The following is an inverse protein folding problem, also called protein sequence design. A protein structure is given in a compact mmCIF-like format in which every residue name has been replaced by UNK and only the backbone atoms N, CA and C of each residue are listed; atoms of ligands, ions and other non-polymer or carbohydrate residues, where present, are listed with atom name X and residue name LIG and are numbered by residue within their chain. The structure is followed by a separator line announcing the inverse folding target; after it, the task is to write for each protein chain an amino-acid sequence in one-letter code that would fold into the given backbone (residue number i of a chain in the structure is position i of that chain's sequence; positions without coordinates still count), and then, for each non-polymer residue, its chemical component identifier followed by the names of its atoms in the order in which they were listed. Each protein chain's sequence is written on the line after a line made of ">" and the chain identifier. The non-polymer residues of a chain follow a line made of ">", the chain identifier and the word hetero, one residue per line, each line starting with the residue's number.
data_IF_428445331080
#
_entry.id   IF_428445331080
#
_cell.length_a   1.000
_cell.length_b   1.000
_cell.length_c   1.000
_cell.angle_alpha   90.00
_cell.angle_beta   90.00
_cell.angle_gamma   90.00
#
_symmetry.space_group_name_H-M   'P 1'
#
loop_
_entity.id
_entity.type
_entity.pdbx_description
1 polymer ?
#
# COMPACT_ATOMS: atom_id res chain seq x y z
N UNK A 1 -3.99 -6.00 -18.05
CA UNK A 1 -4.14 -5.42 -18.56
C UNK A 1 -2.87 -4.30 -17.99
N UNK A 2 -1.68 -3.45 -18.61
CA UNK A 2 -1.33 -2.67 -18.06
C UNK A 2 -1.53 -1.33 -17.84
N UNK A 3 -1.32 -1.55 -16.23
CA UNK A 3 -1.76 -0.64 -15.18
C UNK A 3 -1.06 0.59 -14.66
N UNK A 4 -0.94 1.75 -15.05
CA UNK A 4 -0.06 2.73 -14.35
C UNK A 4 -0.17 3.35 -12.97
N UNK A 5 0.80 3.94 -12.34
CA UNK A 5 0.30 4.90 -10.80
C UNK A 5 1.58 5.39 -10.81
N UNK A 6 1.69 6.98 -10.53
CA UNK A 6 2.74 7.93 -10.21
C UNK A 6 2.75 8.30 -8.71
N UNK A 7 3.60 8.97 -8.69
CA UNK A 7 3.63 10.08 -7.61
C UNK A 7 3.43 11.69 -8.36
N UNK A 8 1.99 12.14 -7.77
CA UNK A 8 1.56 13.44 -7.75
C UNK A 8 2.29 14.14 -6.88
N UNK A 9 2.68 15.64 -6.91
CA UNK A 9 3.02 16.87 -6.63
C UNK A 9 2.18 17.94 -7.24
N UNK A 10 0.90 18.18 -6.19
CA UNK A 10 -0.38 18.71 -6.91
C UNK A 10 -0.58 18.97 -8.13
N UNK A 11 -0.96 17.75 -8.36
CA UNK A 11 -1.58 17.38 -9.42
C UNK A 11 -0.48 16.92 -10.65
N UNK A 12 0.91 17.09 -10.85
CA UNK A 12 1.88 17.15 -11.46
C UNK A 12 2.71 15.81 -11.36
N UNK A 13 2.63 14.86 -12.31
CA UNK A 13 3.21 13.49 -11.96
C UNK A 13 4.97 13.76 -12.33
N UNK A 14 5.38 13.49 -11.60
CA UNK A 14 7.06 12.97 -11.05
C UNK A 14 7.40 11.80 -11.61
N UNK A 15 7.11 10.80 -11.21
CA UNK A 15 7.39 9.34 -11.68
C UNK A 15 6.03 8.29 -11.79
N UNK A 16 6.75 7.64 -12.66
CA UNK A 16 5.50 6.44 -12.65
C UNK A 16 6.00 5.19 -13.11
N UNK A 17 5.23 4.50 -12.40
CA UNK A 17 5.11 3.05 -12.26
C UNK A 17 4.41 1.81 -12.88
N UNK A 18 4.98 0.49 -13.60
CA UNK A 18 3.81 -0.18 -14.51
C UNK A 18 3.61 -1.10 -14.10
N UNK A 19 2.69 -1.44 -13.06
CA UNK A 19 1.92 -2.80 -12.90
C UNK A 19 2.89 -2.89 -11.38
N UNK A 20 3.67 -1.54 -10.96
CA UNK A 20 3.76 -2.13 -9.59
C UNK A 20 3.89 -0.63 -9.01
N UNK A 21 4.31 -0.56 -7.46
CA UNK A 21 5.00 1.03 -7.33
C UNK A 21 5.94 0.68 -6.46
N UNK A 22 6.88 1.75 -6.02
CA UNK A 22 8.19 2.03 -5.11
C UNK A 22 7.09 3.03 -4.36
N UNK A 23 7.04 2.72 -2.77
CA UNK A 23 6.77 3.43 -1.99
C UNK A 23 7.89 4.48 -1.29
N UNK A 24 8.99 4.80 -2.42
CA UNK A 24 9.77 5.88 -2.22
C UNK A 24 10.50 6.74 -0.98
N UNK A 25 9.90 7.98 -0.86
CA UNK A 25 10.40 8.62 0.35
C UNK A 25 8.92 8.37 1.54
N UNK A 26 7.33 7.43 0.97
CA UNK A 26 6.59 7.52 1.43
C UNK A 26 7.03 6.47 2.70
N UNK A 27 6.00 6.67 3.95
CA UNK A 27 6.25 5.43 5.19
C UNK A 27 4.92 4.88 5.52
N UNK A 28 4.71 3.73 5.95
CA UNK A 28 3.55 3.55 6.34
C UNK A 28 2.66 4.43 7.32
N UNK A 29 2.73 5.41 7.93
CA UNK A 29 2.26 6.63 8.32
C UNK A 29 1.77 7.26 7.34
N UNK A 30 1.96 7.67 6.32
CA UNK A 30 1.50 8.44 5.18
C UNK A 30 0.33 7.43 4.33
N UNK A 31 0.42 6.21 4.58
CA UNK A 31 -1.02 5.51 4.20
C UNK A 31 -2.85 5.87 4.22
N UNK A 32 -3.07 6.28 3.15
CA UNK A 32 -4.33 7.22 3.42
C UNK A 32 -5.30 6.19 2.90
N UNK A 33 -6.34 6.08 3.11
CA UNK A 33 -8.00 5.07 2.63
C UNK A 33 -8.61 5.80 2.76
N UNK A 34 -9.59 6.56 1.41
CA UNK A 34 -10.81 6.96 1.34
C UNK A 34 -11.67 6.73 -0.27
N UNK A 35 -12.61 5.96 0.26
CA UNK A 35 -13.85 5.45 -0.53
C UNK A 35 -14.67 5.84 -0.14
N UNK A 36 -15.62 6.63 -1.44
CA UNK A 36 -16.77 6.64 -0.71
C UNK A 36 -17.90 5.88 -0.64
N UNK A 37 -18.59 6.27 0.17
CA UNK A 37 -19.86 5.49 0.57
C UNK A 37 -20.99 5.10 -0.91
N UNK A 38 -20.68 4.09 -1.10
CA UNK A 38 -21.46 3.50 -2.22
C UNK A 38 -20.95 3.75 -3.61
N UNK A 39 -19.72 3.81 -3.71
CA UNK A 39 -18.85 3.23 -4.75
C UNK A 39 -18.87 1.78 -5.09
N UNK A 40 -19.27 1.62 -6.64
CA UNK A 40 -20.00 0.32 -7.28
C UNK A 40 -18.81 -0.12 -8.30
N UNK A 41 -17.60 0.42 -8.41
CA UNK A 41 -16.66 -0.29 -8.78
C UNK A 41 -16.49 0.17 -10.29
N UNK A 42 -16.93 1.48 -10.29
CA UNK A 42 -16.42 2.61 -11.24
C UNK A 42 -15.60 3.88 -11.34
N UNK A 43 -14.81 3.80 -11.81
CA UNK A 43 -13.90 4.84 -11.35
C UNK A 43 -14.16 5.84 -11.15
N UNK A 44 -13.63 6.76 -10.07
CA UNK A 44 -14.10 7.81 -9.91
C UNK A 44 -13.02 8.94 -8.98
N UNK A 45 -12.71 9.93 -8.99
CA UNK A 45 -11.95 10.84 -8.84
C UNK A 45 -11.86 10.80 -7.39
N UNK A 46 -13.21 10.30 -6.83
CA UNK A 46 -13.05 10.41 -5.30
C UNK A 46 -12.44 9.29 -4.49
N UNK A 47 -11.86 8.18 -5.22
CA UNK A 47 -11.04 7.18 -4.43
C UNK A 47 -9.75 7.60 -4.59
N UNK A 48 -9.28 7.37 -3.26
CA UNK A 48 -8.00 7.47 -3.16
C UNK A 48 -7.47 6.28 -2.01
N UNK A 49 -6.77 5.23 -2.35
CA UNK A 49 -5.83 4.38 -1.50
C UNK A 49 -4.68 4.52 -2.27
N UNK A 50 -3.69 5.22 -0.77
CA UNK A 50 -2.29 5.10 -1.44
C UNK A 50 -1.31 5.61 -0.23
N UNK A 51 -0.58 6.61 -0.29
CA UNK A 51 0.23 7.15 0.31
C UNK A 51 0.33 9.19 -0.02
N UNK A 52 -0.42 9.76 1.26
CA UNK A 52 -0.57 11.15 0.76
C UNK A 52 0.45 11.91 2.18
N UNK A 53 1.33 12.83 2.02
CA UNK A 53 2.12 13.52 3.14
C UNK A 53 1.96 15.51 2.55
N UNK A 54 2.91 15.75 3.20
CA UNK A 54 3.51 17.15 2.87
C UNK A 54 4.85 17.16 1.80
N UNK A 55 4.93 17.98 1.30
CA UNK A 55 6.02 18.20 0.64
C UNK A 55 7.29 18.16 1.76
N UNK A 56 6.71 19.35 2.58
CA UNK A 56 8.14 19.70 3.56
C UNK A 56 7.89 17.93 4.29
N UNK A 57 7.54 17.62 4.92
CA UNK A 57 8.09 15.75 4.73
C UNK A 57 8.87 14.83 4.05
N UNK A 58 8.34 14.95 3.03
CA UNK A 58 9.39 14.47 1.75
C UNK A 58 10.39 14.88 1.26
N UNK A 59 10.84 16.29 1.80
CA UNK A 59 12.42 16.93 1.71
C UNK A 59 13.09 17.10 3.13
N UNK A 60 12.47 16.91 4.19
CA UNK A 60 12.96 16.11 5.41
C UNK A 60 13.47 14.71 4.96
N UNK A 61 12.94 14.00 4.31
CA UNK A 61 13.65 12.77 4.45
C UNK A 61 13.88 12.26 3.12
N UNK A 62 14.49 13.28 2.23
CA UNK A 62 15.39 13.20 0.96
C UNK A 62 16.60 13.58 1.52
N UNK A 63 16.25 15.02 2.89
CA UNK A 63 17.63 15.30 3.02
C UNK A 63 18.61 14.51 3.65
N UNK A 64 17.37 13.73 5.01
CA UNK A 64 18.14 12.91 5.65
C UNK A 64 19.14 11.80 4.82
N UNK A 65 18.55 11.23 3.04
CA UNK A 65 19.12 10.25 2.13
C UNK A 65 20.09 12.02 1.83
N UNK A 66 20.40 12.31 2.00
CA UNK A 66 21.73 12.99 1.14
C UNK A 66 21.06 13.95 0.35
N UNK A 67 19.72 14.13 -0.72
CA UNK A 67 19.60 14.91 -1.04
C UNK A 67 19.11 16.24 -0.35
N UNK A 68 20.28 17.20 -0.43
CA UNK A 68 19.94 18.01 0.27
C UNK A 68 20.07 19.50 -0.63
N UNK A 69 19.45 20.79 -0.51
CA UNK A 69 19.94 21.56 -1.49
C UNK A 69 21.19 21.70 -1.70
N UNK A 70 21.95 22.34 -0.96
CA UNK A 70 23.23 22.16 -1.75
C UNK A 70 24.24 21.04 -2.47
N UNK A 71 23.93 20.15 -1.90
CA UNK A 71 24.06 18.83 -2.85
C UNK A 71 23.48 18.65 -4.33
N UNK A 72 21.99 19.53 -4.39
CA UNK A 72 21.64 19.34 -5.48
C UNK A 72 22.23 20.21 -6.39
N UNK A 73 22.47 21.45 -5.70
CA UNK A 73 23.35 22.69 -6.43
C UNK A 73 24.43 22.17 -6.79
N UNK A 74 25.28 21.10 -5.84
CA UNK A 74 26.76 20.96 -6.68
C UNK A 74 26.54 20.21 -7.77
N UNK A 75 25.73 18.98 -7.63
CA UNK A 75 24.98 18.15 -8.76
C UNK A 75 25.14 18.82 -10.06
N UNK A 76 23.99 19.86 -9.89
CA UNK A 76 23.51 20.43 -10.96
C UNK A 76 24.43 21.67 -11.55
N UNK A 77 25.41 21.83 -11.22
CA UNK A 77 26.85 22.98 -11.63
C UNK A 77 27.24 22.09 -12.86
N UNK A 78 28.32 20.82 -11.95
CA UNK A 78 28.62 19.77 -12.40
C UNK A 78 28.06 19.72 -13.61
N UNK A 79 26.78 18.32 -13.68
CA UNK A 79 25.94 18.32 -15.04
C UNK A 79 25.76 19.31 -15.93
N UNK A 80 25.28 20.65 -15.27
CA UNK A 80 25.23 21.71 -16.17
C UNK A 80 26.46 21.76 -17.20
N UNK A 81 27.81 21.94 -16.90
CA UNK A 81 28.92 21.76 -17.77
C UNK A 81 29.21 20.82 -18.83
N UNK A 82 28.48 19.25 -18.27
CA UNK A 82 28.77 17.93 -18.74
C UNK A 82 27.96 18.39 -19.65
N UNK A 83 26.71 18.71 -20.11
CA UNK A 83 25.72 18.33 -21.04
C UNK A 83 26.23 19.88 -22.03
N UNK A 84 26.27 20.82 -21.79
CA UNK A 84 27.07 22.32 -22.22
C UNK A 84 28.22 21.21 -23.71
N UNK A 85 29.20 20.61 -22.45
CA UNK A 85 30.23 19.91 -23.35
C UNK A 85 30.03 19.19 -24.51
N UNK A 86 28.74 18.50 -23.71
CA UNK A 86 28.33 16.81 -24.66
C UNK A 86 27.62 17.42 -25.65
N UNK A 87 26.54 18.62 -25.99
CA UNK A 87 26.18 19.22 -26.72
C UNK A 87 27.02 19.99 -28.15
N UNK A 88 27.81 20.80 -27.22
CA UNK A 88 29.16 21.31 -28.29
C UNK A 88 29.87 20.61 -29.13
N UNK A 89 30.10 19.35 -28.24
CA UNK A 89 30.41 18.12 -29.11
C UNK A 89 29.86 17.21 -30.43
N UNK A 90 29.20 17.52 -30.31
CA UNK A 90 27.43 16.64 -31.18
C UNK A 90 27.39 17.97 -31.79
N UNK A 91 27.26 19.03 -31.95
CA UNK A 91 27.31 20.41 -32.63
C UNK A 91 28.60 20.22 -33.67
N UNK A 92 29.38 19.65 -33.64
CA UNK A 92 31.00 19.52 -34.00
C UNK A 92 31.09 18.55 -35.43
N UNK A 93 30.22 17.31 -34.86
CA UNK A 93 29.99 16.29 -35.30
C UNK A 93 29.01 16.17 -36.36
N UNK A 94 27.84 17.31 -36.45
CA UNK A 94 26.64 17.56 -37.42
C UNK A 94 27.40 18.47 -38.42
N UNK A 95 28.44 19.82 -37.89
CA UNK A 95 28.51 20.55 -38.35
C UNK A 95 29.91 19.62 -39.76
N UNK A 96 30.77 18.74 -39.02
CA UNK A 96 31.52 17.82 -39.80
C UNK A 96 31.05 17.06 -41.06
N UNK A 97 29.94 16.64 -40.50
CA UNK A 97 29.19 15.91 -41.42
C UNK A 97 28.30 16.35 -42.75
N UNK A 98 27.51 18.03 -42.18
CA UNK A 98 27.83 18.49 -42.84
C UNK A 98 28.15 18.93 -44.12
N UNK A 99 30.06 19.49 -43.81
CA UNK A 99 30.85 19.53 -44.40
C UNK A 99 31.22 18.37 -45.48
N UNK A 100 30.97 17.48 -45.40
CA UNK A 100 31.44 16.26 -45.89
C UNK A 100 30.66 15.91 -47.35
N UNK A 101 29.14 16.49 -47.43
CA UNK A 101 28.67 16.76 -48.77
C UNK A 101 28.35 15.01 -49.56
N UNK A 102 27.51 14.37 -48.81
CA UNK A 102 27.34 13.04 -49.37
C UNK A 102 25.79 12.94 -48.54
N UNK A 103 25.11 13.36 -47.99
CA UNK A 103 23.57 13.66 -47.59
C UNK A 103 22.28 14.47 -48.44
N UNK A 104 21.23 14.00 -48.56
CA UNK A 104 19.97 14.81 -49.40
C UNK A 104 20.19 16.12 -48.46
N UNK A 105 19.63 17.10 -49.13
CA UNK A 105 19.18 17.82 -48.89
C UNK A 105 18.32 18.19 -47.76
N UNK A 106 17.40 17.02 -47.98
CA UNK A 106 16.76 16.96 -46.51
C UNK A 106 17.30 16.97 -45.33
N UNK A 107 18.23 15.81 -45.16
CA UNK A 107 19.19 15.28 -43.90
C UNK A 107 20.54 16.71 -43.70
N UNK A 108 20.72 17.56 -44.99
CA UNK A 108 21.48 18.62 -44.08
C UNK A 108 20.49 19.98 -44.13
N UNK A 109 18.83 19.61 -43.90
CA UNK A 109 18.10 20.93 -43.67
C UNK A 109 17.62 20.04 -42.20
N UNK A 110 17.51 19.04 -41.74
CA UNK A 110 17.69 18.25 -40.35
C UNK A 110 18.43 19.07 -39.33
N UNK A 111 19.94 18.45 -39.80
CA UNK A 111 21.03 18.84 -38.70
C UNK A 111 21.32 19.99 -38.86
N UNK A 112 21.00 21.01 -39.71
CA UNK A 112 21.46 22.56 -39.57
C UNK A 112 19.84 22.93 -38.70
N UNK A 113 18.93 22.76 -39.12
CA UNK A 113 17.60 22.63 -37.15
C UNK A 113 18.04 22.02 -36.17
N UNK A 114 18.41 21.44 -36.05
CA UNK A 114 18.88 20.37 -34.84
C UNK A 114 20.70 21.16 -34.59
N UNK A 115 21.66 21.89 -34.87
CA UNK A 115 22.52 22.36 -34.30
C UNK A 115 21.80 24.07 -33.82
N UNK A 116 21.21 24.56 -34.38
CA UNK A 116 20.32 25.60 -34.05
C UNK A 116 19.78 25.77 -32.55
N UNK A 117 19.02 24.43 -32.74
CA UNK A 117 18.12 23.90 -31.20
C UNK A 117 18.99 23.87 -30.25
N UNK A 118 20.55 23.82 -30.64
CA UNK A 118 21.58 23.10 -29.45
C UNK A 118 21.88 24.59 -29.06
N UNK A 119 22.04 25.35 -30.13
CA UNK A 119 23.34 26.73 -29.92
C UNK A 119 21.91 27.38 -29.19
N UNK A 120 20.91 27.44 -29.04
CA UNK A 120 19.77 28.29 -28.40
C UNK A 120 19.47 27.50 -27.04
N UNK A 121 19.63 26.30 -26.60
CA UNK A 121 19.41 25.40 -25.47
C UNK A 121 20.70 26.53 -24.93
N UNK A 122 21.73 25.64 -25.16
CA UNK A 122 22.77 26.30 -24.51
C UNK A 122 23.40 27.61 -24.00
N UNK A 123 23.02 28.42 -24.97
CA UNK A 123 22.72 29.87 -24.88
C UNK A 123 21.67 30.46 -23.39
N UNK A 124 20.77 29.34 -23.21
CA UNK A 124 19.73 29.06 -22.28
C UNK A 124 20.32 28.94 -21.13
N UNK A 125 21.00 27.70 -21.05
CA UNK A 125 21.25 27.02 -19.67
C UNK A 125 23.14 27.61 -19.03
N UNK A 126 24.02 28.12 -20.26
CA UNK A 126 25.11 28.25 -19.81
C UNK A 126 25.57 28.97 -18.38
N UNK A 127 24.62 29.70 -18.06
CA UNK A 127 24.59 30.91 -17.02
C UNK A 127 23.61 30.89 -16.00
N UNK A 128 22.93 29.92 -16.06
CA UNK A 128 21.52 29.35 -15.34
C UNK A 128 22.06 28.83 -13.99
N UNK A 129 21.25 29.65 -13.08
CA UNK A 129 21.41 29.07 -11.44
C UNK A 129 20.34 27.88 -11.19
N UNK A 130 20.56 26.81 -10.38
CA UNK A 130 19.89 26.07 -9.73
C UNK A 130 18.79 27.02 -9.56
N UNK A 131 18.50 28.21 -8.60
CA UNK A 131 17.21 28.91 -8.17
C UNK A 131 16.35 29.56 -9.28
N UNK A 132 17.16 29.74 -10.60
CA UNK A 132 16.40 30.20 -12.20
C UNK A 132 15.83 28.98 -12.56
N UNK A 133 16.06 27.65 -12.08
CA UNK A 133 15.08 26.78 -12.63
C UNK A 133 13.96 26.44 -11.41
N UNK A 134 14.43 26.51 -10.18
CA UNK A 134 13.37 26.82 -9.22
C UNK A 134 12.49 27.39 -9.43
N UNK A 135 12.61 28.68 -9.93
CA UNK A 135 11.63 29.77 -10.18
C UNK A 135 10.86 29.95 -11.72
N UNK A 136 11.33 29.00 -12.46
CA UNK A 136 10.45 28.47 -13.72
C UNK A 136 9.72 27.06 -13.64
N UNK A 137 10.26 26.59 -12.73
CA UNK A 137 9.35 25.03 -12.45
C UNK A 137 7.69 25.26 -12.78
N UNK A 138 6.99 26.22 -11.59
CA UNK A 138 5.98 26.53 -11.41
C UNK A 138 4.95 27.05 -13.00
N UNK A 139 5.98 27.64 -13.96
CA UNK A 139 5.26 28.23 -15.21
C UNK A 139 5.60 26.70 -16.26
N UNK A 140 6.90 26.44 -16.28
CA UNK A 140 6.92 25.19 -16.87
C UNK A 140 5.91 24.03 -16.50
N UNK A 141 5.48 23.67 -15.62
CA UNK A 141 4.08 22.42 -15.19
C UNK A 141 2.93 23.15 -15.79
N UNK A 142 2.47 24.52 -15.47
CA UNK A 142 1.34 25.15 -16.24
C UNK A 142 1.38 25.13 -17.55
N UNK A 143 2.75 24.69 -18.38
CA UNK A 143 2.74 25.52 -19.99
C UNK A 143 2.55 23.90 -20.23
N UNK A 144 3.06 23.11 -19.45
CA UNK A 144 2.87 21.78 -20.59
C UNK A 144 1.61 21.04 -20.02
N UNK A 145 1.11 21.33 -18.98
CA UNK A 145 -0.34 20.79 -18.52
C UNK A 145 -1.44 21.53 -19.73
N UNK A 146 -1.55 22.41 -19.74
CA UNK A 146 -2.31 23.22 -20.74
C UNK A 146 -1.81 23.07 -22.24
N UNK A 147 -0.88 22.93 -22.61
CA UNK A 147 -0.85 22.76 -24.07
C UNK A 147 -0.11 20.94 -24.45
N UNK A 148 -0.13 20.54 -23.72
CA UNK A 148 0.05 18.89 -23.51
C UNK A 148 1.86 18.44 -23.58
N UNK A 149 2.26 17.49 -24.01
CA UNK A 149 3.75 17.21 -23.80
C UNK A 149 3.91 17.79 -25.48
N UNK A 150 4.98 18.68 -25.22
CA UNK A 150 5.45 19.39 -26.34
C UNK A 150 6.32 18.67 -27.04
N UNK A 151 6.45 17.17 -26.85
CA UNK A 151 7.68 16.81 -28.12
C UNK A 151 7.58 15.07 -27.70
N UNK A 152 7.58 14.36 -28.93
CA UNK A 152 7.75 12.74 -29.08
C UNK A 152 9.46 12.56 -29.25
N UNK A 153 10.19 11.58 -27.99
CA UNK A 153 11.18 11.58 -28.19
C UNK A 153 11.85 10.61 -29.59
N UNK A 154 10.80 10.60 -30.62
CA UNK A 154 10.86 9.85 -31.51
C UNK A 154 10.94 11.35 -32.75
N UNK A 155 10.37 12.62 -32.40
CA UNK A 155 10.98 13.60 -33.56
C UNK A 155 11.88 14.44 -33.42
N UNK A 156 11.91 15.25 -34.28
CA UNK A 156 12.98 16.29 -34.77
C UNK A 156 13.02 17.31 -33.60
N UNK A 157 14.43 17.52 -33.27
CA UNK A 157 14.55 18.73 -32.31
C UNK A 157 14.10 20.19 -32.80
N UNK A 158 12.81 20.70 -31.52
CA UNK A 158 12.57 21.67 -31.72
C UNK A 158 12.48 23.00 -30.74
N UNK A 159 12.40 24.17 -30.95
CA UNK A 159 12.78 24.94 -29.86
C UNK A 159 11.36 25.63 -29.53
N UNK A 160 10.99 25.60 -28.28
CA UNK A 160 9.72 26.77 -27.87
C UNK A 160 9.82 27.66 -27.96
N UNK A 161 8.56 28.36 -28.39
CA UNK A 161 8.80 29.98 -29.17
C UNK A 161 7.65 30.57 -28.60
N UNK A 162 6.78 30.30 -27.30
CA UNK A 162 5.91 30.88 -27.12
C UNK A 162 6.29 31.54 -25.69
N UNK A 163 7.44 31.49 -25.56
CA UNK A 163 7.93 32.82 -24.24
C UNK A 163 9.28 33.62 -24.88
N UNK A 164 9.31 34.59 -24.33
CA UNK A 164 10.95 35.51 -24.43
C UNK A 164 11.48 35.32 -23.16
N UNK A 165 10.80 34.23 -21.91
CA UNK A 165 12.36 33.81 -21.41
C UNK A 165 13.32 32.75 -22.23
N UNK A 166 14.23 32.80 -21.90
CA UNK A 166 15.21 31.68 -22.68
C UNK A 166 15.40 30.27 -22.38
N UNK A 167 15.41 30.47 -20.69
CA UNK A 167 15.51 29.12 -19.95
C UNK A 167 14.30 28.53 -20.12
N UNK A 168 13.16 29.27 -19.69
CA UNK A 168 11.72 28.52 -19.72
C UNK A 168 11.67 27.68 -21.30
N UNK A 169 12.33 28.56 -22.77
CA UNK A 169 12.09 27.90 -24.05
C UNK A 169 12.46 26.62 -23.45
N UNK A 170 13.82 26.55 -23.29
CA UNK A 170 15.08 25.52 -23.01
C UNK A 170 13.71 24.29 -22.14
N UNK A 171 13.44 25.02 -21.12
CA UNK A 171 12.87 23.70 -20.33
C UNK A 171 11.38 22.93 -21.13
N UNK A 172 10.76 23.51 -22.06
CA UNK A 172 9.97 22.77 -22.58
C UNK A 172 10.44 22.76 -24.23
N UNK A 173 11.84 22.85 -24.52
CA UNK A 173 11.72 22.43 -26.12
C UNK A 173 12.27 20.68 -26.38
N UNK A 174 12.06 20.14 -27.42
CA UNK A 174 12.42 19.26 -27.60
C UNK A 174 14.07 19.02 -27.72
N UNK A 175 14.95 18.75 -27.06
CA UNK A 175 16.37 18.51 -27.39
C UNK A 175 16.90 17.15 -27.39
N UNK A 176 16.70 16.42 -28.80
CA UNK A 176 16.72 15.28 -29.09
C UNK A 176 18.68 14.83 -28.82
N UNK A 177 18.64 14.28 -27.23
CA UNK A 177 20.18 14.35 -27.08
C UNK A 177 20.55 12.43 -26.96
N UNK A 178 21.34 12.22 -27.42
CA UNK A 178 22.13 10.71 -27.28
C UNK A 178 23.31 10.75 -26.80
N UNK A 179 23.85 10.85 -25.38
CA UNK A 179 24.88 11.07 -24.76
C UNK A 179 25.48 9.67 -23.66
N UNK A 180 26.18 9.75 -22.80
CA UNK A 180 26.94 8.53 -21.87
C UNK A 180 26.18 9.26 -20.94
N UNK A 181 25.92 10.41 -20.75
CA UNK A 181 25.10 11.42 -19.54
C UNK A 181 23.40 11.34 -20.05
N UNK A 182 22.64 10.54 -19.65
CA UNK A 182 21.37 10.36 -19.57
C UNK A 182 20.54 11.43 -19.06
N UNK A 183 20.59 12.56 -19.80
CA UNK A 183 19.50 13.94 -19.45
C UNK A 183 18.29 13.26 -18.72
N UNK A 184 18.17 12.77 -17.67
CA UNK A 184 17.13 11.77 -16.78
C UNK A 184 16.46 12.64 -16.09
N UNK A 185 15.21 13.39 -16.87
CA UNK A 185 14.51 14.20 -16.03
C UNK A 185 13.02 14.74 -17.20
N UNK A 186 12.03 15.05 -16.24
CA UNK A 186 11.40 16.03 -16.68
C UNK A 186 12.08 17.91 -17.25
N UNK A 187 11.54 18.89 -18.16
CA UNK A 187 12.26 20.07 -18.23
C UNK A 187 13.32 20.06 -18.57
N UNK A 188 14.11 19.13 -19.66
CA UNK A 188 15.25 18.51 -19.86
C UNK A 188 16.38 19.78 -18.42
N UNK A 189 16.41 19.09 -17.18
CA UNK A 189 16.38 19.65 -16.09
C UNK A 189 18.30 18.93 -16.17
N UNK A 190 19.40 19.81 -16.12
CA UNK A 190 20.61 19.07 -16.01
C UNK A 190 21.27 18.38 -14.88
N UNK A 191 20.97 17.02 -14.86
CA UNK A 191 21.18 16.22 -13.94
C UNK A 191 21.20 14.36 -14.42
N UNK A 192 21.68 13.31 -13.88
CA UNK A 192 21.52 12.32 -14.35
C UNK A 192 21.04 11.10 -12.92
N UNK A 193 20.47 11.81 -11.54
CA UNK A 193 19.81 11.71 -11.24
C UNK A 193 18.54 11.68 -10.66
N UNK A 194 17.26 11.66 -10.73
CA UNK A 194 15.94 11.80 -10.66
C UNK A 194 15.69 12.33 -9.40
N UNK A 195 16.05 11.94 -8.57
CA UNK A 195 15.96 12.55 -7.22
C UNK A 195 16.96 14.23 -6.66
N UNK A 196 17.61 14.22 -7.60
CA UNK A 196 18.21 15.49 -7.61
C UNK A 196 17.41 16.67 -8.52
N UNK A 197 16.50 16.03 -10.02
CA UNK A 197 15.39 16.94 -9.91
C UNK A 197 14.12 17.01 -9.53
N UNK A 198 13.76 15.92 -8.65
CA UNK A 198 12.38 16.01 -7.73
C UNK A 198 12.94 16.93 -6.46
N UNK A 199 13.92 16.86 -6.16
CA UNK A 199 13.92 17.99 -4.81
C UNK A 199 14.16 19.40 -4.98
N UNK A 200 15.02 19.44 -6.49
CA UNK A 200 15.21 20.83 -6.73
C UNK A 200 13.23 21.41 -7.20
N UNK A 201 12.45 20.17 -8.09
CA UNK A 201 10.72 20.87 -8.23
C UNK A 201 10.35 21.44 -7.29
N UNK A 202 10.43 20.24 -5.79
CA UNK A 202 9.86 20.16 -4.44
C UNK A 202 10.01 21.73 -3.88
N UNK A 203 11.12 22.49 -4.43
CA UNK A 203 11.92 23.61 -3.69
C UNK A 203 10.93 24.71 -4.47
N UNK A 204 10.27 24.49 -5.67
CA UNK A 204 9.26 25.82 -6.49
C UNK A 204 7.74 25.54 -5.52
N UNK A 205 7.75 24.29 -4.59
CA UNK A 205 6.06 24.39 -4.29
C UNK A 205 5.98 24.98 -2.29
N UNK A 206 4.89 25.15 -2.21
CA UNK A 206 5.19 25.67 -0.69
C UNK A 206 5.07 24.00 0.02
N UNK A 207 5.31 24.50 1.59
CA UNK A 207 5.68 23.53 2.38
C UNK A 207 4.36 22.47 2.69
N UNK A 208 3.17 22.97 2.74
CA UNK A 208 2.16 22.40 3.35
C UNK A 208 1.24 21.35 1.62
N UNK A 209 1.98 21.87 0.51
CA UNK A 209 1.62 20.96 -0.72
C UNK A 209 1.59 19.77 -0.42
N UNK A 210 0.74 18.92 -1.42
CA UNK A 210 0.38 17.27 -1.04
C UNK A 210 1.35 16.67 -2.08
N UNK A 211 1.92 16.18 -1.82
CA UNK A 211 2.57 15.26 -2.94
C UNK A 211 2.07 13.61 -1.98
N UNK A 212 1.54 12.54 -3.54
CA UNK A 212 0.77 12.11 -3.56
C UNK A 212 1.14 10.27 -3.97
N UNK A 213 1.07 9.41 -3.93
CA UNK A 213 0.89 8.15 -4.68
C UNK A 213 -0.05 7.50 -4.80
N UNK A 214 -0.78 7.27 -5.51
CA UNK A 214 -2.56 6.79 -5.42
C UNK A 214 -2.27 5.16 -6.10
N UNK A 215 -2.23 4.38 -5.35
CA UNK A 215 -2.13 3.06 -6.15
C UNK A 215 -3.30 1.93 -5.81
N UNK A 216 -4.89 2.79 -5.96
CA UNK A 216 -6.31 2.47 -6.34
C UNK A 216 -6.36 1.73 -7.36
N UNK A 217 -5.71 1.99 -8.58
CA UNK A 217 -5.60 0.71 -9.75
C UNK A 217 -5.01 -0.34 -10.02
N UNK A 218 -4.13 -0.11 -8.91
CA UNK A 218 -3.10 -1.72 -9.11
C UNK A 218 -3.73 -2.71 -7.96
N UNK A 219 -4.19 -1.97 -7.13
CA UNK A 219 -4.76 -3.01 -6.01
C UNK A 219 -6.49 -3.21 -7.37
N UNK A 220 -6.96 -2.78 -7.40
CA UNK A 220 -8.47 -3.13 -8.95
C UNK A 220 -7.46 -4.29 -9.81
N UNK A 221 -6.59 -4.12 -10.02
CA UNK A 221 -5.92 -4.92 -10.91
C UNK A 221 -5.42 -6.64 -10.62
N UNK A 222 -5.63 -6.14 -9.31
CA UNK A 222 -5.19 -7.47 -8.67
C UNK A 222 -3.10 -7.43 -8.53
N UNK A 223 -2.59 -6.46 -8.81
CA UNK A 223 -0.90 -6.34 -8.37
C UNK A 223 -0.96 -6.01 -7.18
N UNK A 224 -1.88 -5.63 -6.31
CA UNK A 224 -1.58 -4.79 -4.88
C UNK A 224 -2.63 -5.19 -3.95
N UNK A 225 -2.31 -5.48 -2.86
CA UNK A 225 -3.66 -5.48 -1.86
C UNK A 225 -4.08 -4.16 -1.00
N UNK A 226 -5.45 -4.13 -1.06
CA UNK A 226 -5.71 -3.22 -0.13
C UNK A 226 -5.75 -2.61 1.32
N UNK A 227 -5.13 -1.69 1.73
CA UNK A 227 -5.44 -1.06 3.18
C UNK A 227 -6.59 -1.53 3.62
N UNK A 228 -6.91 -2.49 3.93
CA UNK A 228 -8.13 -3.55 4.90
C UNK A 228 -7.97 -2.67 6.07
N UNK A 229 -6.57 -2.88 6.73
CA UNK A 229 -6.32 -2.55 8.17
C UNK A 229 -6.95 -1.22 7.98
N UNK A 230 -6.87 -0.02 7.65
CA UNK A 230 -7.17 0.93 7.28
C UNK A 230 -8.76 1.25 7.16
N UNK A 231 -9.28 0.47 6.46
CA UNK A 231 -10.84 0.48 6.14
C UNK A 231 -11.55 -0.19 7.60
N UNK A 232 -10.99 -1.29 8.13
CA UNK A 232 -10.77 -1.84 9.62
C UNK A 232 -11.27 -0.97 10.70
N UNK A 233 -10.38 0.13 10.75
CA UNK A 233 -9.90 1.04 11.86
C UNK A 233 -11.50 2.25 11.63
N UNK A 234 -11.16 2.63 9.90
CA UNK A 234 -12.73 3.66 10.11
C UNK A 234 -14.22 3.16 9.96
N UNK A 235 -14.12 2.15 10.29
CA UNK A 235 -15.74 1.34 10.64
C UNK A 235 -15.47 0.62 11.88
N UNK A 236 -14.47 0.54 12.27
CA UNK A 236 -14.50 0.51 14.14
C UNK A 236 -14.68 -0.89 14.22
N UNK A 237 -14.65 -1.82 12.90
CA UNK A 237 -15.07 -3.11 13.17
C UNK A 237 -14.25 -4.02 12.64
N UNK A 238 -13.73 -5.07 12.53
CA UNK A 238 -12.82 -5.87 11.94
C UNK A 238 -14.01 -6.82 11.17
N UNK A 239 -13.63 -7.26 9.15
CA UNK A 239 -14.56 -7.95 8.71
C UNK A 239 -14.92 -9.00 9.09
N UNK A 240 -14.56 -9.96 10.18
CA UNK A 240 -14.54 -11.13 10.83
C UNK A 240 -16.01 -10.65 11.91
N UNK A 241 -15.63 -9.64 12.12
CA UNK A 241 -16.83 -8.95 13.20
C UNK A 241 -18.04 -9.04 12.49
N UNK A 242 -18.09 -8.26 11.52
CA UNK A 242 -18.90 -7.46 10.71
C UNK A 242 -20.05 -8.88 10.18
N UNK A 243 -19.28 -10.17 9.45
CA UNK A 243 -19.62 -11.31 9.22
C UNK A 243 -20.14 -12.12 10.79
N UNK A 244 -19.72 -12.43 11.47
CA UNK A 244 -20.04 -12.68 12.92
C UNK A 244 -21.09 -11.90 13.61
N UNK A 245 -21.45 -10.81 13.43
CA UNK A 245 -22.64 -10.08 13.91
C UNK A 245 -23.26 -9.92 12.87
N UNK A 246 -23.58 -10.32 11.30
CA UNK A 246 -24.68 -10.43 10.56
C UNK A 246 -24.97 -11.98 10.97
N UNK A 247 -24.44 -12.84 11.08
CA UNK A 247 -24.72 -13.91 12.03
C UNK A 247 -25.50 -14.56 12.99
N UNK A 248 -25.24 -13.95 13.95
CA UNK A 248 -25.73 -13.45 15.46
C UNK A 248 -27.03 -12.81 14.99
N UNK A 249 -27.42 -12.14 14.01
CA UNK A 249 -28.98 -11.24 13.68
C UNK A 249 -29.67 -12.31 13.06
N UNK A 250 -29.29 -13.09 11.93
CA UNK A 250 -30.16 -14.29 11.79
C UNK A 250 -30.28 -15.23 12.18
N UNK A 251 -29.50 -15.63 13.00
CA UNK A 251 -29.80 -16.46 14.48
C UNK A 251 -30.97 -16.21 15.50
N UNK A 252 -30.87 -15.03 15.36
CA UNK A 252 -32.05 -13.85 16.60
C UNK A 252 -32.86 -13.83 16.09
N UNK A 253 -33.24 -13.83 14.68
CA UNK A 253 -34.69 -13.57 13.46
C UNK A 253 -34.57 -14.97 13.87
N UNK A 254 -34.27 -16.01 13.53
CA UNK A 254 -34.12 -17.47 12.99
C UNK A 254 -34.78 -18.11 14.38
N UNK A 255 -34.27 -17.90 15.96
CA UNK A 255 -34.59 -18.32 16.97
C UNK A 255 -36.86 -18.06 17.77
N UNK A 256 -36.54 -16.36 17.23
CA UNK A 256 -37.51 -15.68 17.43
C UNK A 256 -39.33 -16.36 16.38
N UNK A 257 -39.06 -16.74 14.87
CA UNK A 257 -39.60 -16.89 14.12
C UNK A 257 -40.59 -18.64 14.46
N UNK A 258 -39.73 -19.27 15.41
CA UNK A 258 -40.37 -20.28 15.62
C UNK A 258 -40.20 -20.90 17.51
N UNK A 259 -40.28 -19.45 18.24
CA UNK A 259 -39.47 -19.65 20.01
C UNK A 259 -39.78 -21.18 20.45
N UNK A 260 -40.67 -21.94 20.00
CA UNK A 260 -41.29 -23.07 21.07
C UNK A 260 -40.75 -24.20 20.21
N UNK A 261 -39.94 -24.13 19.20
CA UNK A 261 -39.41 -25.43 18.24
C UNK A 261 -38.18 -25.57 18.80
N UNK A 262 -37.69 -26.29 20.05
CA UNK A 262 -37.01 -26.94 21.07
C UNK A 262 -35.87 -27.18 20.04
N UNK A 263 -36.33 -28.10 18.70
CA UNK A 263 -35.08 -28.68 18.10
C UNK A 263 -34.35 -27.21 17.25
N UNK A 264 -35.20 -26.80 16.50
CA UNK A 264 -34.65 -25.25 15.57
C UNK A 264 -33.78 -24.13 17.44
N UNK A 265 -34.49 -24.46 18.62
CA UNK A 265 -33.23 -23.46 19.15
C UNK A 265 -32.61 -24.37 20.24
N UNK A 266 -32.00 -25.49 19.97
CA UNK A 266 -30.77 -26.35 20.07
C UNK A 266 -29.77 -25.99 18.24
N UNK A 267 -30.40 -25.78 17.53
CA UNK A 267 -29.52 -25.74 16.51
C UNK A 267 -29.11 -24.33 16.48
N UNK A 268 -29.72 -23.25 16.72
CA UNK A 268 -29.41 -21.90 16.77
C UNK A 268 -28.20 -21.74 17.93
N UNK A 269 -29.00 -22.18 18.81
CA UNK A 269 -27.45 -22.43 20.43
C UNK A 269 -26.40 -23.13 19.42
N UNK A 270 -26.38 -24.09 19.16
CA UNK A 270 -25.12 -24.57 18.81
C UNK A 270 -24.51 -23.87 17.36
N UNK A 271 -25.36 -23.22 16.63
CA UNK A 271 -24.51 -22.15 15.79
C UNK A 271 -24.21 -21.29 15.95
N UNK A 272 -24.14 -20.29 17.49
CA UNK A 272 -24.22 -19.31 18.00
C UNK A 272 -22.38 -19.49 18.08
N UNK A 273 -22.47 -20.72 18.75
CA UNK A 273 -20.83 -21.10 19.37
C UNK A 273 -20.14 -21.31 17.70
N UNK A 274 -20.47 -22.01 17.21
CA UNK A 274 -19.57 -21.78 15.57
C UNK A 274 -19.68 -20.55 15.24
N UNK A 275 -20.61 -19.51 15.34
CA UNK A 275 -19.81 -18.41 14.60
C UNK A 275 -18.85 -17.72 15.42
N UNK A 276 -18.83 -17.86 17.25
CA UNK A 276 -17.81 -17.52 17.24
C UNK A 276 -16.06 -18.17 17.07
N UNK A 277 -16.75 -19.66 17.31
CA UNK A 277 -15.69 -20.40 16.57
C UNK A 277 -14.57 -19.84 15.17
N UNK A 278 -15.62 -19.26 14.38
CA UNK A 278 -15.07 -18.80 12.76
C UNK A 278 -14.52 -17.49 13.10
N UNK A 279 -15.25 -16.59 13.97
CA UNK A 279 -14.66 -15.22 14.01
C UNK A 279 -13.39 -15.63 14.71
N UNK A 280 -13.34 -16.19 16.16
CA UNK A 280 -11.89 -16.57 16.40
C UNK A 280 -10.64 -16.96 15.74
N UNK A 281 -11.23 -17.98 14.74
CA UNK A 281 -10.69 -18.39 13.42
C UNK A 281 -9.92 -17.98 12.92
N UNK A 282 -10.55 -17.18 11.89
CA UNK A 282 -10.41 -16.37 11.12
C UNK A 282 -9.50 -15.02 11.35
N UNK A 283 -9.30 -14.44 12.75
CA UNK A 283 -8.85 -13.47 13.50
C UNK A 283 -7.35 -14.37 13.38
N UNK A 284 -7.25 -15.25 14.05
CA UNK A 284 -5.87 -15.70 14.41
C UNK A 284 -5.25 -16.42 12.94
N UNK A 285 -6.13 -17.02 11.88
CA UNK A 285 -5.22 -17.07 10.54
C UNK A 285 -4.77 -16.05 9.56
N UNK A 286 -5.73 -14.67 10.03
CA UNK A 286 -5.08 -13.59 8.73
C UNK A 286 -3.87 -13.15 10.30
N UNK A 287 -3.76 -13.10 11.38
CA UNK A 287 -3.35 -12.38 11.82
C UNK A 287 -1.47 -13.48 11.87
N UNK A 288 -1.69 -14.48 12.34
CA UNK A 288 -0.69 -15.21 12.07
C UNK A 288 0.05 -15.25 10.43
N UNK A 289 -0.41 -15.41 9.59
CA UNK A 289 -0.16 -15.69 8.03
C UNK A 289 0.76 -14.38 7.39
N UNK A 290 -0.17 -13.09 7.84
CA UNK A 290 0.22 -11.64 7.37
C UNK A 290 1.25 -11.38 8.18
N UNK A 291 0.83 -11.38 9.65
CA UNK A 291 2.44 -10.90 10.39
C UNK A 291 3.18 -11.83 11.22
N UNK A 292 4.53 -11.32 10.48
CA UNK A 292 5.67 -12.27 10.84
C UNK A 292 6.12 -12.25 12.66
N UNK A 293 5.90 -11.38 12.61
CA UNK A 293 6.08 -11.32 14.44
C UNK A 293 4.81 -12.29 15.15
N UNK A 294 3.77 -12.05 14.76
CA UNK A 294 2.69 -12.84 15.35
C UNK A 294 3.13 -14.47 14.45
N UNK A 295 3.79 -14.72 13.64
CA UNK A 295 3.46 -16.26 12.90
C UNK A 295 4.82 -16.75 13.90
N UNK A 296 6.20 -15.93 14.10
CA UNK A 296 7.23 -16.44 15.25
C UNK A 296 6.18 -16.91 16.33
N UNK A 297 5.41 -15.88 17.21
CA UNK A 297 4.72 -16.53 18.40
C UNK A 297 4.06 -17.82 18.12
N UNK A 298 3.31 -17.33 17.17
CA UNK A 298 2.87 -18.49 16.93
C UNK A 298 3.20 -20.05 17.05
N UNK A 299 4.35 -20.12 16.13
CA UNK A 299 4.96 -21.74 16.46
C UNK A 299 6.00 -21.48 17.65
N UNK A 300 6.28 -20.29 18.24
CA UNK A 300 7.16 -20.49 19.75
C UNK A 300 6.26 -20.78 20.99
N UNK A 301 4.88 -20.32 20.77
CA UNK A 301 3.90 -20.34 22.13
C UNK A 301 3.00 -20.75 22.02
N UNK A 302 2.31 -21.05 20.67
CA UNK A 302 0.76 -21.90 20.65
C UNK A 302 0.48 -23.35 21.33
N UNK A 303 2.29 -23.69 21.42
CA UNK A 303 1.69 -25.36 21.92
C UNK A 303 1.19 -26.33 20.71
N UNK A 304 1.02 -25.83 19.41
CA UNK A 304 0.89 -26.41 18.44
C UNK A 304 2.21 -27.32 17.95
N UNK A 305 3.22 -26.70 18.27
CA UNK A 305 4.24 -27.15 18.07
C UNK A 305 5.30 -28.47 18.65
N UNK A 306 4.73 -28.74 20.32
CA UNK A 306 5.37 -29.23 21.48
C UNK A 306 6.14 -30.26 21.21
N UNK A 307 5.32 -31.35 19.90
CA UNK A 307 5.58 -32.35 19.54
C UNK A 307 6.86 -32.60 19.75
N UNK A 308 7.68 -33.05 21.06
CA UNK A 308 8.75 -33.99 21.16
C UNK A 308 9.49 -34.48 20.41
N UNK A 309 8.45 -35.02 19.31
CA UNK A 309 9.23 -36.26 18.22
C UNK A 309 9.57 -35.42 16.79
N UNK A 310 9.11 -34.22 16.93
CA UNK A 310 9.71 -33.43 15.56
C UNK A 310 11.00 -32.74 15.65
N UNK A 311 12.00 -33.66 15.14
CA UNK A 311 13.23 -33.09 14.90
C UNK A 311 13.49 -32.79 13.48
N UNK A 312 14.51 -31.57 13.58
CA UNK A 312 14.64 -31.31 12.53
C UNK A 312 15.84 -31.14 12.29
N UNK A 313 16.76 -31.87 11.02
CA UNK A 313 18.10 -31.52 10.89
C UNK A 313 18.59 -30.55 10.35
N UNK A 314 19.28 -30.22 10.65
CA UNK A 314 20.33 -28.86 9.96
C UNK A 314 19.90 -28.19 8.31
N UNK A 315 20.37 -29.47 7.95
CA UNK A 315 20.41 -29.83 6.25
C UNK A 315 18.94 -29.14 5.99
N UNK A 316 17.76 -29.97 6.34
CA UNK A 316 16.63 -29.45 5.99
C UNK A 316 16.01 -28.17 6.69
N UNK A 317 16.72 -27.43 7.14
CA UNK A 317 16.14 -26.03 7.85
C UNK A 317 15.56 -25.24 6.60
N UNK A 318 16.19 -25.12 5.44
CA UNK A 318 15.59 -24.48 4.28
C UNK A 318 14.27 -24.81 3.54
N UNK A 319 14.45 -25.88 3.38
CA UNK A 319 13.47 -26.91 2.95
C UNK A 319 12.23 -26.56 4.38
N UNK A 320 12.12 -26.43 5.87
CA UNK A 320 11.49 -26.15 6.33
C UNK A 320 10.71 -24.85 6.44
N UNK A 321 11.60 -23.92 5.98
CA UNK A 321 11.16 -22.35 5.80
C UNK A 321 10.10 -22.18 4.69
N UNK A 322 10.67 -22.87 3.53
CA UNK A 322 10.28 -22.67 2.31
C UNK A 322 8.71 -23.66 2.47
N UNK A 323 8.51 -24.42 3.62
CA UNK A 323 6.97 -24.88 3.83
C UNK A 323 6.18 -24.60 5.03
N UNK A 324 6.76 -23.31 5.18
CA UNK A 324 6.28 -23.14 6.91
C UNK A 324 4.71 -22.52 6.92
N UNK A 325 4.89 -21.62 5.71
CA UNK A 325 3.24 -21.39 5.83
C UNK A 325 2.46 -21.95 5.35
N UNK A 326 2.57 -22.91 4.61
CA UNK A 326 1.81 -23.93 3.99
C UNK A 326 1.59 -24.68 5.54
N UNK A 327 2.59 -25.47 5.90
CA UNK A 327 2.32 -26.14 7.25
C UNK A 327 1.60 -25.63 8.15
N UNK A 328 2.07 -24.28 8.32
CA UNK A 328 0.72 -23.17 9.56
C UNK A 328 -0.54 -23.24 9.44
N UNK A 329 -1.02 -22.95 7.56
CA UNK A 329 -2.71 -22.90 7.58
C UNK A 329 -2.84 -24.25 7.57
N UNK A 330 -2.17 -25.38 7.35
CA UNK A 330 -3.26 -26.59 7.78
C UNK A 330 -3.42 -26.69 9.38
N UNK A 331 -2.53 -26.32 10.10
CA UNK A 331 -2.21 -26.30 11.46
C UNK A 331 -3.49 -25.61 12.25
N UNK A 332 -3.19 -24.22 12.33
CA UNK A 332 -4.37 -23.50 12.30
C UNK A 332 -5.99 -24.18 11.86
N UNK A 333 -6.04 -24.60 10.83
CA UNK A 333 -7.37 -25.41 10.33
C UNK A 333 -7.88 -26.99 11.24
N UNK A 334 -6.85 -27.31 11.80
CA UNK A 334 -7.05 -28.29 12.59
C UNK A 334 -7.13 -27.63 14.75
N UNK A 335 -7.08 -26.59 14.83
CA UNK A 335 -7.66 -25.98 15.84
C UNK A 335 -9.32 -25.61 16.10
N UNK A 336 -9.56 -26.24 17.39
CA UNK A 336 -10.98 -26.29 17.72
C UNK A 336 -10.50 -24.79 18.18
N UNK A 337 -11.67 -23.81 17.95
CA UNK A 337 -11.52 -22.56 18.87
C UNK A 337 -12.75 -22.63 19.94
N UNK A 338 -13.87 -23.37 19.48
CA UNK A 338 -14.45 -23.57 20.41
C UNK A 338 -14.61 -24.20 21.70
N UNK A 339 -12.86 -24.89 22.15
CA UNK A 339 -12.12 -24.87 23.06
C UNK A 339 -11.90 -23.24 23.87
N UNK A 340 -12.63 -22.88 24.44
CA UNK A 340 -12.18 -21.40 25.32
C UNK A 340 -10.82 -21.29 25.90
N UNK A 341 -10.39 -22.22 26.79
CA UNK A 341 -9.06 -22.50 26.90
C UNK A 341 -7.97 -22.32 25.97
N UNK A 342 -8.18 -23.01 24.82
CA UNK A 342 -7.20 -23.37 23.77
C UNK A 342 -7.08 -21.99 23.31
N UNK A 343 -8.65 -21.34 22.95
CA UNK A 343 -8.96 -20.15 22.13
C UNK A 343 -7.87 -18.63 22.89
N UNK A 344 -8.09 -18.80 24.51
CA UNK A 344 -7.67 -17.58 25.74
C UNK A 344 -6.01 -17.88 25.35
N UNK A 345 -5.90 -19.12 25.49
CA UNK A 345 -4.08 -19.36 25.10
C UNK A 345 -3.29 -18.91 24.13
N UNK A 346 -4.01 -19.09 23.23
CA UNK A 346 -3.64 -18.38 21.80
C UNK A 346 -3.73 -17.12 21.50
N UNK A 347 -5.11 -16.47 22.01
CA UNK A 347 -5.18 -15.12 21.84
C UNK A 347 -4.15 -14.33 22.78
N UNK A 348 -4.20 -14.43 23.49
CA UNK A 348 -3.25 -13.99 25.30
C UNK A 348 -1.62 -14.29 24.32
N UNK A 349 -1.29 -15.37 24.21
CA UNK A 349 0.29 -15.77 24.12
C UNK A 349 0.66 -15.25 22.77
N UNK A 350 -0.14 -15.55 21.67
CA UNK A 350 0.15 -15.66 20.58
C UNK A 350 -0.41 -13.75 20.04
N UNK A 351 -1.34 -13.38 20.35
CA UNK A 351 -2.58 -12.41 19.81
C UNK A 351 -1.71 -11.03 20.59
N UNK A 352 -1.66 -11.41 22.22
CA UNK A 352 -1.39 -10.46 23.20
C UNK A 352 -2.93 -9.61 23.09
N UNK A 353 -3.98 -10.61 22.96
CA UNK A 353 -5.46 -10.05 23.24
C UNK A 353 -5.81 -11.05 24.34
N UNK A 354 -6.35 -10.27 25.55
CA UNK A 354 -6.76 -10.76 26.61
C UNK A 354 -8.72 -11.07 26.53
N UNK A 355 -8.66 -12.14 26.48
CA UNK A 355 -10.05 -12.78 26.84
C UNK A 355 -11.01 -12.35 27.93
N UNK A 356 -11.99 -11.79 27.24
CA UNK A 356 -13.13 -11.52 29.12
C UNK A 356 -13.37 -12.94 29.79
N UNK A 357 -12.41 -12.93 30.99
CA UNK A 357 -11.90 -13.60 32.06
C UNK A 357 -13.75 -14.21 32.69
N UNK A 358 -14.15 -12.93 32.77
CA UNK A 358 -15.55 -13.14 33.56
C UNK A 358 -16.55 -13.78 32.92
N UNK A 359 -16.50 -14.15 31.87
CA UNK A 359 -17.38 -14.46 31.04
C UNK A 359 -16.97 -15.90 30.37
N UNK A 360 -15.48 -16.29 30.70
CA UNK A 360 -15.41 -17.49 30.54
C UNK A 360 -16.17 -18.94 31.07
N UNK A 361 -16.67 -18.56 32.36
CA UNK A 361 -17.23 -19.81 32.95
C UNK A 361 -18.83 -20.21 32.41
N UNK A 362 -19.42 -18.86 31.82
CA UNK A 362 -20.71 -19.45 31.13
C UNK A 362 -20.55 -19.36 30.02
N UNK A 363 -19.38 -19.19 29.45
CA UNK A 363 -18.77 -19.85 27.80
C UNK A 363 -18.50 -21.30 27.71
N UNK A 364 -17.62 -22.12 28.92
CA UNK A 364 -17.30 -22.91 29.42
C UNK A 364 -18.72 -23.68 29.29
N UNK A 365 -19.46 -23.12 30.12
CA UNK A 365 -20.97 -24.19 29.88
C UNK A 365 -21.82 -24.05 29.16
N UNK A 366 -21.82 -23.48 28.33
CA UNK A 366 -22.24 -23.50 26.66
C UNK A 366 -21.50 -24.38 25.65
N UNK A 367 -20.71 -24.22 25.85
CA UNK A 367 -19.65 -25.41 25.18
C UNK A 367 -20.20 -26.67 25.52
N UNK A 368 -19.79 -27.11 26.70
CA UNK A 368 -20.51 -28.24 27.15
C UNK A 368 -21.68 -29.09 26.62
N UNK A 369 -22.70 -27.68 26.87
CA UNK A 369 -24.07 -28.18 26.22
C UNK A 369 -23.96 -28.19 24.72
N UNK A 370 -23.16 -27.61 23.75
CA UNK A 370 -23.08 -27.33 22.36
C UNK A 370 -22.37 -29.00 22.02
N UNK A 371 -21.80 -29.14 23.11
CA UNK A 371 -21.07 -30.84 22.60
C UNK A 371 -22.05 -31.64 22.49
N UNK A 372 -22.72 -31.61 23.71
CA UNK A 372 -24.08 -32.59 23.69
C UNK A 372 -25.18 -32.27 22.73
N UNK A 373 -25.50 -31.39 22.35
CA UNK A 373 -26.82 -30.88 21.21
C UNK A 373 -25.60 -31.81 20.12
N UNK A 374 -24.50 -31.22 19.80
CA UNK A 374 -23.92 -31.89 17.96
C UNK A 374 -23.86 -33.37 18.38
N UNK A 375 -23.02 -33.64 19.09
CA UNK A 375 -22.53 -35.45 19.39
C UNK A 375 -23.44 -36.06 20.54
N UNK A 376 -24.17 -35.59 20.75
CA UNK A 376 -25.69 -36.53 21.40
C UNK A 376 -27.17 -36.33 20.80
N UNK A 377 -27.12 -35.62 20.41
CA UNK A 377 -29.03 -35.10 19.39
C UNK A 377 -29.35 -35.08 20.27
N UNK A 378 -28.53 -33.36 21.44
CA UNK A 378 -29.49 -32.47 22.75
C UNK A 378 -29.50 -33.95 23.87
N UNK A 379 -29.25 -35.01 24.03
CA UNK A 379 -28.70 -35.52 25.30
C UNK A 379 -27.52 -35.20 26.04
N UNK A 380 -27.73 -35.35 27.35
CA UNK A 380 -26.60 -35.45 28.45
C UNK A 380 -26.22 -37.00 28.14
N UNK A 381 -24.66 -37.20 28.81
CA UNK A 381 -24.13 -38.43 28.87
C UNK A 381 -25.41 -39.24 29.25
N UNK A 382 -26.43 -38.94 30.37
CA UNK A 382 -26.78 -39.69 31.51
C UNK A 382 -28.47 -39.81 30.61
N UNK A 383 -28.36 -39.86 29.23
CA UNK A 383 -29.03 -39.62 28.05
C UNK A 383 -30.39 -38.70 28.13
N UNK A 384 -30.63 -37.98 29.05
CA UNK A 384 -31.49 -36.94 29.48
C UNK A 384 -31.60 -35.87 28.75
N UNK A 385 -32.72 -35.54 27.78
CA UNK A 385 -32.95 -34.69 26.72
C UNK A 385 -32.73 -32.97 27.33
N UNK A 386 -31.80 -32.32 26.70
CA UNK A 386 -31.22 -30.91 26.66
C UNK A 386 -32.15 -29.85 26.95
N UNK A 387 -32.90 -28.92 27.68
CA UNK A 387 -34.05 -28.32 27.21
C UNK A 387 -33.06 -26.63 26.72
N UNK A 388 -33.19 -26.59 25.78
CA UNK A 388 -33.57 -25.25 25.11
C UNK A 388 -34.38 -24.39 24.73
N UNK A 389 -34.10 -23.59 25.05
CA UNK A 389 -35.82 -22.48 24.92
C UNK A 389 -34.91 -21.23 24.28
N UNK A 390 -35.67 -20.61 23.36
CA UNK A 390 -35.37 -19.28 22.85
C UNK A 390 -34.95 -18.16 23.97
N UNK A 391 -35.39 -18.43 25.23
CA UNK A 391 -34.66 -17.62 26.21
C UNK A 391 -33.15 -17.53 26.14
N UNK A 392 -32.73 -19.15 26.69
CA UNK A 392 -31.29 -19.65 26.77
C UNK A 392 -30.70 -19.21 25.27
N UNK A 393 -31.34 -19.14 23.50
CA UNK A 393 -30.73 -18.67 23.03
C UNK A 393 -30.30 -17.43 23.41
N UNK A 394 -31.40 -16.25 23.40
CA UNK A 394 -31.10 -14.88 23.93
C UNK A 394 -29.82 -14.66 24.66
N UNK A 395 -29.64 -15.54 25.36
CA UNK A 395 -28.66 -15.19 26.54
C UNK A 395 -27.50 -15.77 26.26
N UNK A 396 -27.44 -16.82 25.38
CA UNK A 396 -26.13 -16.94 25.10
C UNK A 396 -25.43 -16.08 23.86
N UNK A 397 -26.70 -15.77 22.76
CA UNK A 397 -26.63 -14.50 22.38
C UNK A 397 -25.39 -13.26 22.41
N UNK A 398 -26.40 -12.59 23.86
CA UNK A 398 -25.74 -11.60 24.15
C UNK A 398 -24.45 -11.89 25.24
N UNK A 399 -23.94 -12.89 25.35
CA UNK A 399 -23.23 -13.53 26.06
C UNK A 399 -21.58 -13.74 25.05
N UNK A 400 -22.37 -14.05 23.98
CA UNK A 400 -21.21 -14.59 23.34
C UNK A 400 -20.65 -12.66 21.94
N UNK A 401 -21.67 -12.47 22.05
CA UNK A 401 -21.60 -11.21 21.57
C UNK A 401 -20.66 -9.90 22.14
N UNK A 402 -21.31 -9.75 23.69
CA UNK A 402 -20.32 -8.87 24.45
C UNK A 402 -18.83 -9.68 24.28
N UNK A 403 -18.68 -10.91 24.47
CA UNK A 403 -17.29 -11.37 24.34
C UNK A 403 -16.43 -11.47 22.98
N UNK A 404 -17.05 -11.31 21.82
CA UNK A 404 -16.48 -11.22 20.26
C UNK A 404 -16.35 -9.36 20.28
N UNK A 405 -17.47 -8.98 21.08
CA UNK A 405 -16.79 -7.38 20.84
C UNK A 405 -15.63 -6.72 21.28
N UNK A 406 -15.57 -7.05 22.81
CA UNK A 406 -14.26 -6.83 23.30
C UNK A 406 -13.19 -7.54 22.86
N UNK A 407 -12.72 -8.49 21.77
CA UNK A 407 -12.06 -9.18 21.44
C UNK A 407 -11.44 -8.15 20.22
N UNK A 408 -12.43 -8.15 19.80
CA UNK A 408 -12.55 -6.62 18.36
C UNK A 408 -11.98 -5.34 18.47
N UNK A 409 -12.41 -4.82 19.51
CA UNK A 409 -11.89 -3.69 20.18
C UNK A 409 -10.48 -4.00 20.12
N UNK A 410 -9.89 -4.75 20.83
CA UNK A 410 -8.40 -4.97 21.26
C UNK A 410 -7.63 -5.01 19.61
N UNK A 411 -8.37 -6.17 18.87
CA UNK A 411 -7.92 -6.09 17.53
C UNK A 411 -7.68 -5.02 16.97
N UNK A 412 -8.93 -3.97 16.43
CA UNK A 412 -8.66 -2.80 15.90
C UNK A 412 -7.98 -1.68 16.81
N UNK A 413 -7.66 -1.98 18.29
CA UNK A 413 -6.57 -0.92 19.23
C UNK A 413 -5.25 -1.52 18.78
N UNK A 414 -4.98 -2.89 18.21
CA UNK A 414 -3.40 -3.45 17.64
C UNK A 414 -3.13 -2.28 16.52
N UNK A 415 -4.11 -2.73 15.23
CA UNK A 415 -4.32 -2.28 13.89
C UNK A 415 -3.95 -0.74 14.02
N UNK A 416 -4.07 0.08 14.86
CA UNK A 416 -4.37 1.65 15.01
C UNK A 416 -2.90 1.75 15.48
N UNK A 417 -2.55 1.47 16.63
CA UNK A 417 -0.95 1.40 17.39
C UNK A 417 0.13 1.01 15.88
N UNK A 418 -0.32 0.21 15.54
CA UNK A 418 1.07 -0.50 14.23
C UNK A 418 0.86 0.68 13.06
N UNK A 419 0.06 1.44 12.44
CA UNK A 419 -0.24 2.62 11.96
C UNK A 419 0.22 3.81 12.13
N UNK A 420 0.20 4.09 14.06
CA UNK A 420 1.18 4.84 14.65
C UNK A 420 2.94 5.04 14.75
N UNK A 421 3.12 3.46 14.55
CA UNK A 421 4.78 3.21 14.98
C UNK A 421 5.21 3.61 13.99
N UNK A 422 5.12 4.11 12.80
CA UNK A 422 5.85 3.78 11.51
C UNK A 422 6.85 5.20 11.48
N UNK A 423 6.95 6.37 12.94
CA UNK A 423 7.50 7.49 13.02
C UNK A 423 8.96 7.45 13.41
N UNK A 424 9.13 6.16 13.69
CA UNK A 424 9.90 6.20 14.29
C UNK A 424 11.86 4.82 14.21
N UNK A 425 10.98 4.27 13.39
CA UNK A 425 12.09 3.25 12.29
C UNK A 425 12.56 3.62 11.19
#
# INVERSE_FOLDING_TARGET
>A
MSTWVGIDVNGFEIESFQNHHDTWFFRNNDRVRMVPPHYDGEYSQDVFIGYRTSISTIRRRMTLAGYDIKACESHFCEYRKKVISSIEDTIDLLQDSLHKSDHSDEVSDHYSKEIVVYKNYIGAIANSALSDWIALFPQATKRMTEEGRFHDSFSDAQWYKESNEPLLCAMLSNVPFFSEYPITGLFNFPGNDPNIFIRAFLDSFPEDAVCELNIADLIWAGYEEDFEDLEEIQKGTTVPFRNFRQSMNDLKLLSALKSDDLVLQRMCFSSIITAMEAYIGDIVKREVLHNEAVKRRFVEKSGVFDNKQQKLEVKDIYIFLDKLDNLLSVKLEEISFHNIQNANNILRNVLLIEFPSALVPELNRAVLKRHDIVHRNGKSTNGQAILVTSAHVMELLNLVMQCIENIDQQILDALAKDNEEGEDK
#
